data_IF_348785579467
#
_entry.id   IF_348785579467
#
_cell.length_a   1.000
_cell.length_b   1.000
_cell.length_c   1.000
_cell.angle_alpha   90.00
_cell.angle_beta   90.00
_cell.angle_gamma   90.00
#
_symmetry.space_group_name_H-M   'P 1'
#
loop_
_entity.id
_entity.type
_entity.pdbx_description
1 polymer ?
#
# COMPACT_ATOMS: atom_id res chain seq x y z
N UNK A 1 14.26 -28.53 23.84
CA UNK A 1 12.48 -28.15 22.82
C UNK A 1 12.19 -26.96 23.85
N UNK A 2 11.97 -25.95 23.45
CA UNK A 2 11.31 -24.75 23.75
C UNK A 2 10.04 -24.87 23.38
N UNK A 3 9.23 -25.26 24.49
CA UNK A 3 7.69 -24.96 23.93
C UNK A 3 7.43 -23.57 23.89
N UNK A 4 6.61 -22.96 23.40
CA UNK A 4 6.32 -21.23 22.89
C UNK A 4 5.75 -21.14 24.46
N UNK A 5 6.18 -19.84 25.30
CA UNK A 5 5.12 -19.49 26.32
C UNK A 5 3.59 -19.30 26.25
N UNK A 6 2.81 -20.05 26.84
CA UNK A 6 1.50 -19.96 26.36
C UNK A 6 1.03 -18.55 26.73
N UNK A 7 -0.25 -18.23 25.76
CA UNK A 7 -1.12 -17.08 25.54
C UNK A 7 -1.74 -16.45 26.30
N UNK A 8 -1.57 -17.09 27.65
CA UNK A 8 -2.38 -16.94 28.88
C UNK A 8 -2.04 -15.24 29.22
N UNK A 9 -0.97 -14.88 29.26
CA UNK A 9 -0.85 -13.34 29.68
C UNK A 9 -1.19 -12.14 29.55
N UNK A 10 -2.87 -12.35 28.37
CA UNK A 10 -3.34 -10.96 28.18
C UNK A 10 -4.51 -10.92 29.11
N UNK A 11 -4.85 -11.58 29.95
CA UNK A 11 -6.09 -11.78 30.60
C UNK A 11 -5.73 -10.59 31.82
N UNK A 12 -5.49 -9.22 32.25
CA UNK A 12 -5.24 -8.55 33.33
C UNK A 12 -6.49 -7.49 32.94
N UNK A 13 -7.77 -7.79 33.90
CA UNK A 13 -8.90 -7.04 34.16
C UNK A 13 -9.06 -6.02 33.62
N UNK A 14 -7.68 -5.46 33.90
CA UNK A 14 -7.40 -3.36 33.95
C UNK A 14 -7.11 -2.96 32.14
N UNK A 15 -6.29 -4.19 31.70
CA UNK A 15 -5.76 -3.96 30.37
C UNK A 15 -6.99 -3.81 29.54
N UNK A 16 -7.58 -5.33 29.74
CA UNK A 16 -9.12 -5.71 28.54
C UNK A 16 -10.22 -4.46 29.03
N UNK A 17 -10.76 -3.76 30.30
CA UNK A 17 -11.28 -2.61 30.56
C UNK A 17 -10.74 -1.49 29.79
N UNK A 18 -9.26 -1.46 29.66
CA UNK A 18 -9.05 -0.05 29.27
C UNK A 18 -9.25 0.03 27.67
N UNK A 19 -8.69 -1.55 27.01
CA UNK A 19 -8.79 -1.87 25.81
C UNK A 19 -10.03 -1.52 24.77
N UNK A 20 -11.46 -2.31 25.95
CA UNK A 20 -12.26 -1.94 25.29
C UNK A 20 -13.31 -0.81 25.92
N UNK A 21 -12.74 0.53 26.78
CA UNK A 21 -13.44 1.81 26.92
C UNK A 21 -12.84 2.54 25.89
N UNK A 22 -12.13 2.35 25.54
CA UNK A 22 -10.74 3.53 24.66
C UNK A 22 -11.65 3.62 23.48
N UNK A 23 -12.18 2.94 22.40
CA UNK A 23 -13.21 3.09 21.68
C UNK A 23 -14.23 4.27 21.81
N UNK A 24 -15.07 3.99 23.09
CA UNK A 24 -15.73 4.91 23.65
C UNK A 24 -15.77 6.22 24.20
N UNK A 25 -14.48 6.36 24.59
CA UNK A 25 -13.53 7.82 24.72
C UNK A 25 -12.88 8.32 23.69
N UNK A 26 -12.65 7.49 22.43
CA UNK A 26 -12.51 8.46 21.52
C UNK A 26 -13.61 8.89 20.69
N UNK A 27 -14.94 8.15 20.52
CA UNK A 27 -16.01 8.56 20.09
C UNK A 27 -16.63 9.77 20.47
N UNK A 28 -16.30 10.00 22.04
CA UNK A 28 -17.05 11.09 23.26
C UNK A 28 -16.18 12.06 22.72
N UNK A 29 -14.57 12.00 22.48
CA UNK A 29 -13.23 13.21 21.92
C UNK A 29 -13.16 13.31 23.19
N UNK A 30 -13.08 12.33 24.25
CA UNK A 30 -12.63 12.60 25.67
C UNK A 30 -11.66 11.83 26.15
N UNK A 31 -10.61 11.26 25.22
CA UNK A 31 -9.57 9.81 25.38
C UNK A 31 -8.53 10.57 25.65
N UNK A 32 -7.57 10.01 27.03
CA UNK A 32 -6.78 10.45 26.91
C UNK A 32 -5.39 10.13 26.25
N UNK A 33 -4.05 10.51 26.12
CA UNK A 33 -2.88 10.37 25.55
C UNK A 33 -3.24 10.29 23.99
N UNK A 34 -4.14 11.17 23.19
CA UNK A 34 -4.10 11.88 22.06
C UNK A 34 -2.57 11.52 21.36
N UNK A 35 -1.80 12.52 22.20
CA UNK A 35 -0.59 13.00 21.09
C UNK A 35 0.19 11.71 21.64
N UNK A 36 0.20 10.37 22.01
CA UNK A 36 0.88 9.15 21.78
C UNK A 36 0.52 8.45 20.76
N UNK A 37 -1.13 8.62 21.32
CA UNK A 37 -2.15 7.46 20.34
C UNK A 37 -2.08 7.97 19.07
N UNK A 38 -2.09 9.34 18.82
CA UNK A 38 -2.30 9.93 17.06
C UNK A 38 -0.90 9.74 16.58
N UNK A 39 0.18 9.62 17.37
CA UNK A 39 1.98 9.47 16.94
C UNK A 39 1.91 8.10 15.96
N UNK A 40 2.88 8.11 15.05
CA UNK A 40 3.09 7.71 13.98
C UNK A 40 4.52 6.97 13.52
N UNK A 41 4.75 5.65 13.69
CA UNK A 41 6.36 5.54 13.22
C UNK A 41 6.09 5.76 11.76
N UNK A 42 6.98 6.54 11.00
CA UNK A 42 7.04 6.69 9.14
C UNK A 42 7.42 5.92 9.00
N UNK A 43 7.38 4.65 8.42
CA UNK A 43 8.26 4.08 7.30
C UNK A 43 8.02 3.98 5.95
N UNK A 44 9.39 4.91 5.26
CA UNK A 44 9.56 4.81 3.82
C UNK A 44 9.44 3.75 3.45
N UNK A 45 8.53 3.31 2.34
CA UNK A 45 8.85 2.23 1.24
C UNK A 45 8.67 2.69 -0.32
N UNK A 46 9.94 2.01 -0.84
CA UNK A 46 10.25 2.40 -2.46
C UNK A 46 8.89 2.04 -2.93
N UNK A 47 8.48 2.60 -4.21
CA UNK A 47 7.48 2.35 -4.95
C UNK A 47 8.06 1.48 -5.91
N UNK A 48 7.40 0.36 -6.99
CA UNK A 48 7.88 -0.19 -8.32
C UNK A 48 8.35 0.70 -9.20
N UNK A 49 7.71 2.12 -9.20
CA UNK A 49 8.14 3.19 -10.42
C UNK A 49 9.34 4.27 -9.77
N UNK A 50 9.91 4.06 -8.41
CA UNK A 50 10.94 4.85 -8.02
C UNK A 50 10.10 5.66 -6.87
N UNK A 51 9.18 5.64 -7.33
CA UNK A 51 8.83 6.96 -5.76
C UNK A 51 8.10 6.06 -4.66
N UNK A 52 8.07 7.05 -3.80
CA UNK A 52 7.76 6.77 -2.15
C UNK A 52 6.55 6.58 -1.68
N UNK A 53 6.03 5.25 -0.87
CA UNK A 53 4.63 5.13 -0.52
C UNK A 53 5.34 5.19 1.52
N UNK A 54 4.47 6.40 1.85
CA UNK A 54 4.96 6.55 3.07
C UNK A 54 3.96 6.42 4.00
N UNK A 55 4.06 4.88 4.60
CA UNK A 55 3.30 4.25 6.03
C UNK A 55 3.73 4.99 7.12
N UNK A 56 2.44 5.75 7.49
CA UNK A 56 2.62 5.85 8.74
C UNK A 56 1.77 5.16 9.68
N UNK A 57 2.59 3.97 9.93
CA UNK A 57 2.55 2.58 11.78
C UNK A 57 1.51 3.53 12.11
N UNK A 58 0.48 3.92 13.14
CA UNK A 58 0.14 4.25 14.04
C UNK A 58 0.23 3.40 15.37
N UNK A 59 0.18 3.77 16.93
CA UNK A 59 0.03 2.73 17.84
C UNK A 59 -1.06 1.96 17.81
N UNK A 60 -0.15 0.57 18.10
CA UNK A 60 -1.57 -1.06 17.95
C UNK A 60 -2.67 -0.41 18.60
N UNK A 61 -2.48 -0.02 20.06
CA UNK A 61 -4.06 0.18 20.96
C UNK A 61 -4.59 1.20 20.00
N UNK A 62 -4.27 2.23 19.70
CA UNK A 62 -5.34 3.16 18.74
C UNK A 62 -5.57 2.30 17.60
N UNK A 63 -4.79 1.66 16.43
CA UNK A 63 -5.50 0.89 15.53
C UNK A 63 -6.76 0.48 15.80
N UNK A 64 -5.98 -0.30 17.01
CA UNK A 64 -7.63 -1.55 17.37
C UNK A 64 -9.06 -0.85 17.84
N UNK A 65 -8.47 -0.04 18.28
CA UNK A 65 -9.72 1.31 18.69
C UNK A 65 -10.39 1.38 17.74
N UNK A 66 -9.64 2.45 16.72
CA UNK A 66 -10.51 2.99 15.44
C UNK A 66 -10.72 2.17 14.45
N UNK A 67 -9.95 1.09 14.05
CA UNK A 67 -10.81 0.07 13.62
C UNK A 67 -12.14 -0.59 13.76
N UNK A 68 -12.09 -0.82 15.29
CA UNK A 68 -13.26 -1.03 15.86
C UNK A 68 -14.42 0.10 15.97
N UNK A 69 -14.16 1.34 15.72
CA UNK A 69 -14.95 2.29 15.40
C UNK A 69 -15.54 2.19 14.02
N UNK A 70 -14.34 2.52 13.11
CA UNK A 70 -14.95 2.42 11.28
C UNK A 70 -15.61 1.31 11.16
N UNK A 71 -15.16 0.19 12.07
CA UNK A 71 -15.97 -1.34 11.47
C UNK A 71 -17.72 -0.91 12.24
N UNK A 72 -18.23 -0.47 13.37
CA UNK A 72 -19.37 -0.17 13.66
C UNK A 72 -19.67 0.94 12.87
N UNK A 73 -19.33 2.01 12.03
CA UNK A 73 -19.89 2.86 11.42
C UNK A 73 -20.76 2.87 10.40
N UNK A 74 -20.11 1.96 9.58
CA UNK A 74 -21.22 1.38 8.57
C UNK A 74 -21.24 2.33 7.19
N UNK A 75 -21.20 3.63 7.91
CA UNK A 75 -21.69 4.29 6.70
C UNK A 75 -20.59 5.59 5.74
N UNK A 76 -19.72 4.83 5.74
CA UNK A 76 -18.72 5.71 5.00
C UNK A 76 -18.00 4.90 3.32
N UNK A 77 -18.55 3.80 2.93
CA UNK A 77 -17.49 3.58 1.76
C UNK A 77 -16.51 2.36 2.37
N UNK A 78 -15.82 2.60 3.22
CA UNK A 78 -14.60 1.71 3.75
C UNK A 78 -15.02 1.09 4.69
N UNK A 79 -15.12 -0.14 4.47
CA UNK A 79 -14.95 -1.71 5.26
C UNK A 79 -16.20 -2.53 4.73
N UNK A 80 -17.40 -2.08 3.66
CA UNK A 80 -18.08 -2.69 3.28
C UNK A 80 -17.18 -4.05 2.17
N UNK A 81 -17.65 -4.90 2.04
CA UNK A 81 -17.39 -6.08 1.37
C UNK A 81 -17.57 -4.99 -0.21
N UNK A 82 -17.05 -4.93 -1.47
CA UNK A 82 -17.21 -5.03 -2.71
C UNK A 82 -17.73 -3.50 -2.70
N UNK A 83 -16.33 -2.35 -2.09
CA UNK A 83 -16.87 -1.01 -2.34
C UNK A 83 -16.30 -0.35 -3.64
N UNK A 84 -15.88 -1.08 -4.35
CA UNK A 84 -15.44 -1.33 -5.83
C UNK A 84 -16.14 -1.04 -6.77
N UNK A 85 -17.32 -1.87 -6.82
CA UNK A 85 -18.23 -3.06 -7.72
C UNK A 85 -19.47 -2.08 -8.34
N UNK A 86 -19.70 -0.86 -7.36
CA UNK A 86 -20.57 0.29 -7.32
C UNK A 86 -20.21 0.80 -8.52
N UNK A 87 -18.76 1.53 -8.08
CA UNK A 87 -18.03 2.08 -9.47
C UNK A 87 -17.58 2.16 -10.43
N UNK A 88 -16.94 0.40 -10.91
CA UNK A 88 -17.10 -0.13 -12.03
C UNK A 88 -18.68 -0.51 -12.36
N UNK A 89 -19.61 -0.56 -12.00
CA UNK A 89 -20.81 -1.21 -12.50
C UNK A 89 -21.70 0.21 -13.06
N UNK A 90 -21.54 1.39 -12.24
CA UNK A 90 -21.69 2.46 -12.94
C UNK A 90 -21.26 2.80 -13.77
N UNK A 91 -19.67 2.85 -14.73
CA UNK A 91 -18.99 3.09 -15.71
C UNK A 91 -20.03 2.12 -16.53
N UNK A 92 -20.20 0.52 -16.30
CA UNK A 92 -20.05 -0.47 -17.47
C UNK A 92 -22.07 0.09 -17.75
N UNK A 93 -22.95 0.39 -17.01
CA UNK A 93 -24.55 1.01 -16.95
C UNK A 93 -24.19 2.01 -18.23
N UNK A 94 -23.14 3.03 -17.38
CA UNK A 94 -22.83 4.33 -18.45
C UNK A 94 -22.24 4.08 -19.84
N UNK A 95 -21.60 2.78 -20.68
CA UNK A 95 -20.94 2.30 -21.40
C UNK A 95 -22.30 1.50 -22.35
N UNK A 96 -23.42 1.04 -21.46
CA UNK A 96 -24.52 0.15 -22.39
C UNK A 96 -25.26 1.51 -22.31
N UNK A 97 -25.73 2.66 -21.88
CA UNK A 97 -26.17 3.52 -22.17
C UNK A 97 -27.26 3.61 -21.75
N UNK A 98 -27.47 2.40 -20.09
CA UNK A 98 -28.51 2.01 -19.43
C UNK A 98 -29.35 3.37 -18.34
N UNK A 99 -28.38 3.93 -18.76
CA UNK A 99 -28.34 5.32 -17.45
C UNK A 99 -29.27 6.53 -18.15
N UNK A 100 -30.06 7.30 -17.56
CA UNK A 100 -31.24 7.98 -17.29
C UNK A 100 -30.36 9.47 -18.04
N UNK A 101 -29.25 9.71 -18.56
CA UNK A 101 -27.99 10.69 -18.84
C UNK A 101 -26.93 10.04 -19.92
N UNK A 102 -26.93 9.97 -21.09
CA UNK A 102 -26.30 9.83 -22.01
C UNK A 102 -24.68 10.21 -21.62
N UNK A 103 -23.67 9.69 -21.25
CA UNK A 103 -22.46 9.52 -20.95
C UNK A 103 -21.63 9.43 -22.52
N UNK A 104 -20.61 9.86 -22.94
CA UNK A 104 -19.70 9.60 -24.34
C UNK A 104 -18.50 9.46 -23.61
N UNK A 105 -17.62 9.73 -22.61
CA UNK A 105 -17.07 10.68 -22.33
C UNK A 105 -16.25 10.30 -20.36
N UNK A 106 -15.47 9.61 -20.65
CA UNK A 106 -14.72 9.18 -19.23
C UNK A 106 -13.77 9.60 -18.77
N UNK A 107 -13.07 10.34 -18.26
CA UNK A 107 -12.41 11.39 -17.54
C UNK A 107 -11.37 10.81 -16.42
N UNK A 108 -10.29 10.23 -16.41
CA UNK A 108 -9.83 9.24 -15.18
C UNK A 108 -9.19 10.59 -14.53
N UNK A 109 -9.08 10.35 -13.29
CA UNK A 109 -8.52 11.56 -12.80
C UNK A 109 -7.70 10.48 -11.07
N UNK A 110 -6.08 11.04 -11.36
CA UNK A 110 -5.24 10.71 -10.15
C UNK A 110 -4.36 11.57 -9.71
N UNK A 111 -4.82 11.85 -8.12
CA UNK A 111 -3.93 12.69 -7.53
C UNK A 111 -2.97 12.10 -6.98
N UNK A 112 -1.95 12.77 -7.19
CA UNK A 112 -0.61 12.75 -7.13
C UNK A 112 -0.47 12.89 -5.42
N UNK A 113 -0.77 11.46 -4.69
CA UNK A 113 -0.18 11.44 -2.78
C UNK A 113 -1.52 12.26 -2.30
N UNK A 114 -2.64 11.88 -2.36
CA UNK A 114 -4.08 12.67 -2.47
C UNK A 114 -3.87 12.75 -0.75
N UNK A 115 -3.57 11.20 -0.23
CA UNK A 115 -3.95 11.50 1.12
C UNK A 115 -3.22 12.53 2.54
N UNK A 116 -1.76 12.78 1.72
CA UNK A 116 -1.14 13.44 2.56
C UNK A 116 -1.90 15.55 1.88
N UNK A 117 -2.48 15.87 1.00
CA UNK A 117 -2.47 17.16 0.39
C UNK A 117 -4.11 17.70 1.30
N UNK A 118 -5.02 16.79 1.67
CA UNK A 118 -6.29 17.42 2.16
C UNK A 118 -6.26 18.19 3.28
N UNK A 119 -6.68 18.90 3.09
CA UNK A 119 -7.07 20.00 4.29
C UNK A 119 -7.81 19.47 5.48
N UNK A 120 -7.14 19.67 6.79
CA UNK A 120 -7.67 19.24 8.00
C UNK A 120 -8.96 19.82 8.33
N UNK A 121 -9.08 21.01 7.58
CA UNK A 121 -10.16 21.95 7.97
C UNK A 121 -11.52 21.79 7.23
N UNK A 122 -11.01 20.79 6.09
CA UNK A 122 -12.43 20.50 5.09
C UNK A 122 -13.14 19.11 6.26
N UNK A 123 -12.09 18.73 7.05
CA UNK A 123 -12.66 17.06 7.03
C UNK A 123 -13.93 17.23 8.50
N UNK A 124 -13.81 18.57 9.44
CA UNK A 124 -14.93 18.76 10.25
C UNK A 124 -16.31 18.96 9.70
N UNK A 125 -16.17 19.36 8.43
CA UNK A 125 -17.88 20.06 7.84
C UNK A 125 -18.24 18.30 6.94
N UNK A 126 -17.23 17.69 6.18
CA UNK A 126 -17.94 16.91 6.30
C UNK A 126 -18.41 15.63 6.81
N UNK A 127 -17.79 16.05 7.89
CA UNK A 127 -17.92 14.98 9.36
C UNK A 127 -19.14 15.38 9.78
N UNK A 128 -20.20 16.97 9.63
CA UNK A 128 -21.12 17.28 10.53
C UNK A 128 -22.68 16.86 9.46
N UNK A 129 -21.74 16.54 7.58
CA UNK A 129 -22.59 16.38 7.09
C UNK A 129 -23.12 15.15 6.86
N UNK A 130 -22.45 14.24 6.47
CA UNK A 130 -22.24 13.34 6.21
C UNK A 130 -21.81 11.76 7.63
N UNK A 131 -21.37 12.35 8.36
CA UNK A 131 -20.96 11.34 9.42
C UNK A 131 -20.85 11.83 10.87
N UNK A 132 -21.85 12.63 11.45
CA UNK A 132 -21.65 13.49 12.96
C UNK A 132 -21.56 12.69 13.65
N UNK A 133 -22.00 11.64 13.93
CA UNK A 133 -21.63 10.34 14.90
C UNK A 133 -20.25 10.06 15.26
N UNK A 134 -19.55 10.40 14.52
CA UNK A 134 -18.03 10.70 14.11
C UNK A 134 -17.35 11.70 14.26
N UNK A 135 -17.99 12.76 14.38
CA UNK A 135 -17.63 13.98 14.44
C UNK A 135 -16.66 13.96 15.53
N UNK A 136 -17.27 13.93 16.66
CA UNK A 136 -15.36 14.39 17.83
C UNK A 136 -14.86 13.17 17.59
N UNK A 137 -15.12 11.67 17.00
CA UNK A 137 -13.89 11.07 17.05
C UNK A 137 -12.76 11.24 15.85
N UNK A 138 -13.09 11.80 14.76
CA UNK A 138 -12.37 12.32 13.60
C UNK A 138 -11.48 14.23 13.95
N UNK A 139 -12.48 14.41 15.20
CA UNK A 139 -12.20 16.13 15.26
C UNK A 139 -10.78 15.49 16.94
N UNK A 140 -11.19 14.81 17.34
CA UNK A 140 -10.08 14.03 18.35
C UNK A 140 -8.75 13.14 17.59
N UNK A 141 -8.86 12.28 16.27
CA UNK A 141 -7.76 12.11 15.47
C UNK A 141 -6.93 12.90 14.76
N UNK A 142 -7.56 13.92 13.94
CA UNK A 142 -7.28 15.27 13.13
C UNK A 142 -7.24 15.96 13.40
N UNK A 143 -8.06 16.88 14.44
CA UNK A 143 -7.98 18.20 15.05
C UNK A 143 -6.95 18.77 15.29
N UNK A 144 -5.98 18.36 15.39
CA UNK A 144 -4.53 18.81 16.09
C UNK A 144 -3.21 17.99 15.48
N UNK A 145 -2.36 18.50 15.31
CA UNK A 145 -1.08 18.09 14.59
C UNK A 145 -0.54 16.92 15.47
N UNK A 146 0.10 15.91 14.61
CA UNK A 146 0.53 14.39 15.61
C UNK A 146 1.85 14.28 15.05
N UNK A 147 2.36 13.14 15.73
CA UNK A 147 3.86 13.63 15.81
C UNK A 147 4.74 11.89 14.75
N UNK A 148 5.04 12.19 13.74
CA UNK A 148 5.45 10.94 12.63
C UNK A 148 6.94 11.08 13.27
N UNK A 149 7.30 9.95 13.90
CA UNK A 149 8.51 9.37 14.40
C UNK A 149 9.35 8.57 13.10
N UNK A 150 9.97 9.12 12.30
CA UNK A 150 11.15 8.63 11.45
C UNK A 150 12.45 7.95 11.88
N UNK A 151 13.08 6.86 12.10
CA UNK A 151 14.40 6.52 12.70
C UNK A 151 15.27 6.35 11.21
N UNK A 152 16.54 7.25 11.65
CA UNK A 152 17.75 6.95 11.22
C UNK A 152 19.09 6.49 11.95
N UNK A 153 20.06 5.86 11.20
CA UNK A 153 21.12 5.69 11.50
C UNK A 153 21.51 7.08 12.43
N UNK A 154 21.12 8.10 12.50
CA UNK A 154 21.80 9.71 13.12
C UNK A 154 20.86 9.59 14.15
N UNK A 155 19.87 8.97 14.62
CA UNK A 155 18.96 9.12 15.31
C UNK A 155 17.50 9.05 15.11
N UNK A 156 17.06 9.74 16.01
CA UNK A 156 15.00 10.16 15.88
C UNK A 156 15.06 11.14 15.09
N UNK A 157 14.02 11.66 14.14
CA UNK A 157 13.60 12.68 13.67
C UNK A 157 12.00 12.23 13.31
N UNK A 158 11.75 14.03 14.08
CA UNK A 158 10.09 14.13 14.36
C UNK A 158 9.68 15.07 12.81
N UNK A 159 8.73 14.43 12.48
CA UNK A 159 8.06 15.58 11.48
C UNK A 159 6.54 15.80 11.62
N UNK A 160 5.82 16.90 12.15
CA UNK A 160 4.81 17.25 11.96
C UNK A 160 3.69 16.73 10.93
N UNK A 161 2.67 16.16 11.42
CA UNK A 161 1.72 15.72 10.65
C UNK A 161 0.69 16.55 11.20
N UNK A 162 0.45 17.88 9.98
CA UNK A 162 -0.20 19.01 10.24
C UNK A 162 -1.27 19.04 9.30
N UNK A 163 -1.22 18.15 8.34
CA UNK A 163 -1.84 18.25 6.94
C UNK A 163 -2.30 16.60 6.28
N UNK A 164 -3.63 16.62 6.04
CA UNK A 164 -3.67 15.11 5.53
C UNK A 164 -4.37 14.40 6.60
N UNK A 165 -3.96 13.17 5.89
CA UNK A 165 -4.12 12.15 7.02
C UNK A 165 -3.41 10.68 6.65
N UNK A 166 -2.80 10.13 7.57
CA UNK A 166 -1.64 9.38 8.30
C UNK A 166 -2.42 8.03 7.40
N UNK A 167 -1.62 7.66 6.37
CA UNK A 167 -1.59 6.52 5.38
C UNK A 167 -1.26 5.30 6.16
N UNK A 168 -1.96 4.56 6.69
CA UNK A 168 -2.45 3.29 7.59
C UNK A 168 -2.62 3.34 8.96
N UNK A 169 -3.46 4.80 9.15
CA UNK A 169 -4.24 4.73 9.80
C UNK A 169 -5.66 4.05 9.27
N UNK A 170 -6.31 3.47 9.94
CA UNK A 170 -8.02 3.06 9.90
C UNK A 170 -8.76 4.32 9.33
N UNK A 171 -8.91 5.20 10.49
CA UNK A 171 -9.42 6.35 10.82
C UNK A 171 -9.10 7.20 9.56
N UNK A 172 -7.63 7.25 8.80
CA UNK A 172 -7.30 7.61 7.55
C UNK A 172 -8.32 7.91 6.72
N UNK A 173 -8.39 6.46 5.88
CA UNK A 173 -9.72 6.71 4.46
C UNK A 173 -10.92 7.34 5.12
N UNK A 174 -12.03 7.12 5.75
CA UNK A 174 -12.99 7.58 5.44
C UNK A 174 -13.05 9.35 5.64
N UNK A 175 -12.20 9.77 6.80
CA UNK A 175 -11.44 11.23 6.71
C UNK A 175 -11.15 11.77 5.53
N UNK A 176 -10.39 10.88 4.75
CA UNK A 176 -10.00 11.25 3.55
C UNK A 176 -11.27 11.58 2.42
N UNK A 177 -12.16 10.60 2.61
CA UNK A 177 -13.26 10.76 2.00
C UNK A 177 -14.09 12.13 2.13
N UNK A 178 -13.84 12.41 3.37
CA UNK A 178 -14.87 13.52 4.22
C UNK A 178 -14.69 14.83 3.47
N UNK A 179 -12.97 15.03 3.49
CA UNK A 179 -11.94 15.95 3.64
C UNK A 179 -11.79 16.26 2.58
N UNK A 180 -12.05 15.90 1.17
CA UNK A 180 -12.10 16.15 -0.02
C UNK A 180 -12.77 17.12 -0.80
N UNK A 181 -12.68 18.15 0.03
CA UNK A 181 -13.26 19.63 -0.89
C UNK A 181 -13.10 19.45 -2.15
N UNK A 182 -12.07 19.48 -2.61
CA UNK A 182 -12.22 19.72 -3.88
C UNK A 182 -12.59 19.20 -4.43
N UNK A 183 -13.24 18.03 -4.64
CA UNK A 183 -14.09 17.01 -5.35
C UNK A 183 -15.39 17.70 -5.32
N UNK A 184 -16.12 18.04 -4.26
CA UNK A 184 -16.69 18.79 -3.98
C UNK A 184 -17.39 20.50 -4.81
N UNK A 185 -16.25 20.87 -4.82
CA UNK A 185 -16.18 22.03 -5.04
C UNK A 185 -16.16 21.92 -7.18
N UNK A 186 -15.06 21.16 -7.54
CA UNK A 186 -15.66 20.01 -8.64
C UNK A 186 -16.47 19.87 -9.68
N UNK A 187 -17.57 19.61 -8.83
CA UNK A 187 -18.44 18.72 -9.03
C UNK A 187 -19.78 19.93 -9.34
N UNK A 188 -19.08 21.26 -8.53
CA UNK A 188 -20.21 22.36 -8.52
C UNK A 188 -19.57 22.82 -9.83
N UNK A 189 -18.37 23.02 -10.06
CA UNK A 189 -17.79 23.84 -11.19
C UNK A 189 -18.32 22.97 -12.42
N UNK A 190 -18.01 21.72 -12.72
CA UNK A 190 -18.65 20.79 -13.57
C UNK A 190 -20.25 20.70 -13.67
N UNK A 191 -21.02 20.85 -12.78
CA UNK A 191 -22.02 21.05 -13.55
C UNK A 191 -22.69 19.35 -12.77
N UNK A 192 -24.52 19.30 -12.81
CA UNK A 192 -25.01 18.89 -12.97
C UNK A 192 -25.34 17.17 -13.61
N UNK A 193 -24.61 17.71 -14.93
CA UNK A 193 -25.10 16.93 -16.07
C UNK A 193 -23.67 15.63 -15.99
N UNK A 194 -22.42 16.33 -14.92
CA UNK A 194 -21.32 15.15 -15.00
C UNK A 194 -21.30 14.32 -13.93
N UNK A 195 -21.30 13.22 -13.96
CA UNK A 195 -20.96 12.54 -12.77
C UNK A 195 -19.53 11.94 -12.15
N UNK A 196 -19.63 12.35 -11.39
CA UNK A 196 -18.31 12.10 -10.68
C UNK A 196 -18.45 10.77 -9.40
N UNK A 197 -17.22 9.62 -9.84
CA UNK A 197 -17.07 8.55 -9.51
C UNK A 197 -15.85 8.81 -8.59
N UNK A 198 -16.15 7.96 -7.12
CA UNK A 198 -14.82 8.33 -6.61
C UNK A 198 -14.50 6.54 -5.65
N UNK A 199 -13.66 6.09 -5.79
CA UNK A 199 -13.14 5.20 -4.70
C UNK A 199 -12.07 5.91 -4.37
N UNK A 200 -11.82 6.57 -2.74
CA UNK A 200 -10.80 7.46 -2.22
C UNK A 200 -10.30 8.46 -3.32
N UNK A 201 -8.72 8.41 -3.72
CA UNK A 201 -7.94 8.94 -4.86
C UNK A 201 -8.24 8.22 -6.16
N UNK A 202 -8.87 7.45 -6.33
CA UNK A 202 -8.84 6.77 -7.47
C UNK A 202 -10.34 7.86 -8.34
N UNK A 203 -10.21 8.83 -8.93
CA UNK A 203 -11.55 9.50 -8.96
C UNK A 203 -11.67 9.32 -10.70
N UNK A 204 -13.03 9.36 -11.30
CA UNK A 204 -13.21 9.12 -12.78
C UNK A 204 -14.83 10.00 -12.79
N UNK A 205 -14.68 11.19 -14.21
CA UNK A 205 -15.92 11.56 -14.28
C UNK A 205 -16.57 11.03 -15.64
N UNK A 206 -17.26 10.77 -15.55
CA UNK A 206 -18.46 10.79 -16.92
C UNK A 206 -19.14 12.07 -17.40
N UNK A 207 -18.95 12.31 -19.06
CA UNK A 207 -19.32 13.51 -18.94
C UNK A 207 -20.05 13.22 -20.43
N UNK A 208 -21.44 14.01 -21.24
CA UNK A 208 -21.92 14.21 -22.16
C UNK A 208 -21.05 14.90 -22.96
N UNK A 209 -19.94 15.27 -22.67
CA UNK A 209 -18.39 16.36 -23.80
C UNK A 209 -17.16 15.76 -23.50
N UNK A 210 -15.98 16.39 -24.13
CA UNK A 210 -14.80 16.37 -23.63
C UNK A 210 -14.90 17.78 -23.05
N UNK A 211 -15.10 18.69 -22.32
CA UNK A 211 -14.94 19.78 -21.98
C UNK A 211 -14.72 19.54 -20.65
N UNK A 212 -15.19 18.63 -19.94
CA UNK A 212 -14.83 17.81 -18.65
C UNK A 212 -13.23 17.76 -17.98
N UNK A 213 -12.51 17.45 -19.23
CA UNK A 213 -11.01 17.63 -18.74
C UNK A 213 -10.42 18.99 -19.02
N UNK A 214 -10.86 19.11 -19.67
CA UNK A 214 -10.00 20.80 -19.65
C UNK A 214 -10.80 21.94 -18.73
N UNK A 215 -11.88 22.12 -18.41
CA UNK A 215 -12.28 22.22 -16.75
C UNK A 215 -11.57 21.77 -15.53
N UNK A 216 -11.63 20.78 -15.61
CA UNK A 216 -10.62 19.91 -13.97
C UNK A 216 -9.93 20.43 -13.92
N UNK A 217 -8.44 20.71 -15.70
CA UNK A 217 -7.02 20.89 -15.26
C UNK A 217 -7.32 22.01 -15.03
N UNK A 218 -8.23 23.30 -15.54
CA UNK A 218 -7.94 24.70 -15.18
C UNK A 218 -8.60 24.98 -13.88
N UNK A 219 -9.11 24.11 -13.19
CA UNK A 219 -9.86 23.94 -11.71
C UNK A 219 -8.35 23.60 -10.22
N UNK A 220 -7.49 22.48 -10.95
CA UNK A 220 -6.61 22.26 -10.03
C UNK A 220 -5.61 22.97 -10.81
N UNK A 221 -4.98 23.93 -11.79
CA UNK A 221 -4.02 24.76 -11.96
C UNK A 221 -4.14 25.85 -11.20
N UNK A 222 -5.57 26.36 -10.69
CA UNK A 222 -5.28 27.44 -9.34
C UNK A 222 -4.75 27.22 -8.25
N UNK A 223 -4.77 25.79 -7.72
CA UNK A 223 -4.61 25.58 -6.08
C UNK A 223 -3.00 25.36 -5.70
N UNK A 224 -2.67 26.69 -5.22
CA UNK A 224 -0.82 26.13 -5.09
C UNK A 224 -0.94 25.34 -3.71
N UNK A 225 -0.77 24.21 -3.50
CA UNK A 225 -0.46 23.89 -2.51
C UNK A 225 1.21 22.67 -2.36
N UNK A 226 1.73 23.53 -1.23
CA UNK A 226 3.44 22.93 -1.00
C UNK A 226 2.96 21.61 0.03
N UNK A 227 3.39 20.66 -0.50
CA UNK A 227 3.08 18.85 0.16
C UNK A 227 3.84 18.97 1.03
N UNK A 228 3.31 17.81 2.34
CA UNK A 228 4.13 17.17 2.92
C UNK A 228 5.61 16.09 2.17
N UNK A 229 4.86 15.98 0.98
CA UNK A 229 5.67 15.15 0.10
C UNK A 229 6.77 15.48 0.11
N UNK A 230 7.04 16.78 -0.18
CA UNK A 230 7.91 17.55 -0.50
C UNK A 230 9.26 17.06 0.51
N UNK A 231 8.91 17.97 1.72
CA UNK A 231 9.61 17.32 2.92
C UNK A 231 10.18 16.22 3.22
N UNK A 232 8.99 14.80 3.13
CA UNK A 232 9.21 13.98 3.58
C UNK A 232 10.70 13.08 2.10
N UNK A 233 10.39 13.24 1.25
CA UNK A 233 11.64 13.07 0.20
C UNK A 233 12.63 13.56 0.91
N UNK A 234 12.31 15.12 0.76
CA UNK A 234 14.04 15.60 1.03
C UNK A 234 14.40 14.64 2.43
N UNK A 235 13.92 14.12 3.31
CA UNK A 235 14.35 13.81 4.04
C UNK A 235 14.84 12.46 4.07
N UNK A 236 13.71 11.93 3.42
CA UNK A 236 14.60 9.99 2.99
C UNK A 236 15.66 10.27 2.36
N UNK A 237 15.78 11.01 0.95
CA UNK A 237 16.75 11.47 0.25
C UNK A 237 17.77 11.54 0.86
N UNK A 238 18.35 12.69 2.05
CA UNK A 238 19.11 12.58 3.13
C UNK A 238 19.88 11.67 3.89
N UNK A 239 18.55 10.51 4.36
CA UNK A 239 18.92 9.80 5.19
C UNK A 239 19.34 8.37 4.72
N UNK A 240 18.76 8.10 3.12
CA UNK A 240 19.16 6.89 2.51
C UNK A 240 20.68 7.52 1.97
N UNK A 241 21.11 8.34 1.60
CA UNK A 241 22.43 8.72 1.27
C UNK A 241 23.44 8.79 2.39
N UNK A 242 22.84 9.35 3.47
CA UNK A 242 23.41 8.86 5.03
C UNK A 242 23.75 7.56 5.31
N UNK A 243 22.84 7.02 5.21
CA UNK A 243 23.08 5.40 5.59
C UNK A 243 24.34 4.49 4.23
N UNK A 244 23.63 4.92 2.91
CA UNK A 244 24.59 4.30 2.27
C UNK A 244 26.20 4.84 2.70
N UNK A 245 26.64 5.92 2.92
CA UNK A 245 27.80 6.28 2.99
C UNK A 245 28.28 5.72 4.36
N UNK A 246 27.41 5.84 5.33
CA UNK A 246 27.55 4.80 6.74
C UNK A 246 28.14 3.09 6.36
N UNK A 247 27.82 2.35 5.62
CA UNK A 247 28.15 1.19 5.09
C UNK A 247 29.29 1.17 4.32
N UNK A 248 29.65 -0.34 5.04
CA UNK A 248 31.10 -1.28 3.76
C UNK A 248 30.52 -1.44 2.20
N UNK A 249 31.57 -0.85 1.36
CA UNK A 249 30.80 -1.13 0.25
C UNK A 249 30.02 -2.29 -0.16
N UNK A 250 30.29 -3.60 0.54
CA UNK A 250 29.88 -5.02 0.51
C UNK A 250 28.48 -4.47 1.11
N UNK A 251 27.97 -3.92 2.77
CA UNK A 251 27.04 -4.11 2.64
C UNK A 251 26.04 -2.99 1.95
N UNK A 252 26.57 -1.63 1.31
CA UNK A 252 26.00 -0.88 0.52
C UNK A 252 25.24 -1.71 -0.61
N UNK A 253 26.27 -2.36 -1.52
CA UNK A 253 25.68 -3.34 -2.04
C UNK A 253 24.45 -4.14 -1.92
N UNK A 254 24.61 -4.78 -0.87
CA UNK A 254 23.54 -5.43 -0.42
C UNK A 254 22.36 -4.99 -0.69
N UNK A 255 21.99 -3.76 0.49
CA UNK A 255 21.25 -2.99 0.27
C UNK A 255 20.05 -2.36 -0.43
N UNK A 256 21.49 -2.14 -1.38
CA UNK A 256 21.32 -1.39 -2.76
C UNK A 256 20.01 -3.02 -3.87
N UNK A 257 20.61 -3.63 -4.38
CA UNK A 257 20.84 -4.95 -4.71
C UNK A 257 19.16 -5.65 -3.77
N UNK A 258 18.70 -5.82 -2.70
CA UNK A 258 18.21 -6.18 -1.74
C UNK A 258 16.93 -4.91 -1.72
N UNK A 259 16.77 -3.42 -2.07
CA UNK A 259 16.35 -2.78 -2.42
C UNK A 259 15.63 -2.70 -4.08
N UNK A 260 16.10 -3.50 -4.58
CA UNK A 260 15.60 -3.36 -5.86
C UNK A 260 14.13 -3.71 -6.42
N UNK A 261 14.02 -3.80 -7.74
CA UNK A 261 12.36 -4.24 -8.34
C UNK A 261 12.75 -5.90 -7.79
N UNK A 262 13.60 -6.25 -8.31
CA UNK A 262 13.93 -8.40 -8.22
C UNK A 262 13.83 -8.57 -7.03
N UNK A 263 14.34 -7.97 -6.16
CA UNK A 263 14.85 -8.55 -4.44
C UNK A 263 13.76 -8.19 -3.73
N UNK A 264 12.99 -7.68 -3.87
CA UNK A 264 11.64 -7.23 -3.57
C UNK A 264 10.54 -8.23 -3.84
N UNK A 265 10.46 -8.92 -5.04
CA UNK A 265 9.65 -9.66 -5.45
C UNK A 265 9.33 -10.73 -4.32
N UNK A 266 10.22 -11.59 -3.98
CA UNK A 266 9.88 -12.62 -3.11
C UNK A 266 9.30 -12.47 -1.68
N UNK A 267 9.05 -11.35 -1.54
CA UNK A 267 8.43 -10.32 -0.18
C UNK A 267 6.69 -10.45 -0.45
N UNK A 268 6.60 -10.47 -1.75
CA UNK A 268 5.34 -10.27 -1.70
C UNK A 268 4.59 -11.33 -2.33
N UNK A 269 5.50 -12.40 -3.15
CA UNK A 269 4.89 -13.21 -3.94
C UNK A 269 4.11 -14.67 -2.95
N UNK A 270 3.27 -14.72 -3.34
CA UNK A 270 2.43 -16.06 -2.24
C UNK A 270 3.24 -17.27 -3.08
N UNK A 271 3.97 -18.10 -2.85
CA UNK A 271 4.06 -18.92 -3.30
C UNK A 271 3.15 -20.21 -3.51
N UNK A 272 2.23 -20.74 -4.66
CA UNK A 272 1.08 -21.48 -5.00
C UNK A 272 1.02 -22.89 -4.79
N UNK A 273 3.11 -23.17 -5.15
CA UNK A 273 3.22 -24.66 -5.10
C UNK A 273 4.34 -24.71 -4.00
N UNK A 274 4.15 -26.01 -3.41
CA UNK A 274 4.59 -26.18 -1.87
C UNK A 274 6.37 -26.56 -2.31
N UNK A 275 6.27 -26.86 -3.45
CA UNK A 275 7.89 -26.87 -4.02
C UNK A 275 8.69 -25.59 -4.26
N UNK A 276 8.01 -24.72 -4.71
CA UNK A 276 8.56 -23.32 -4.84
C UNK A 276 8.30 -22.46 -3.20
N UNK A 277 7.91 -22.99 -1.89
CA UNK A 277 8.23 -22.10 -0.71
C UNK A 277 9.60 -22.16 -0.64
N UNK A 278 9.83 -20.99 0.16
CA UNK A 278 10.94 -20.16 0.57
C UNK A 278 11.11 -20.80 2.09
N UNK A 279 12.24 -21.95 2.25
CA UNK A 279 12.35 -22.40 3.62
C UNK A 279 12.77 -21.39 4.73
N UNK A 280 12.18 -21.27 6.04
CA UNK A 280 12.58 -20.74 7.36
C UNK A 280 13.64 -20.38 7.58
N UNK A 281 14.44 -20.70 6.71
CA UNK A 281 16.27 -20.43 6.56
C UNK A 281 16.50 -19.76 5.01
N UNK A 282 16.04 -19.74 4.60
CA UNK A 282 15.99 -18.72 3.36
C UNK A 282 15.52 -17.42 2.91
N UNK A 283 14.25 -17.46 4.14
CA UNK A 283 13.40 -16.11 4.18
C UNK A 283 14.65 -15.73 5.63
N UNK A 284 14.85 -16.52 6.69
CA UNK A 284 16.22 -15.56 7.62
C UNK A 284 17.00 -15.10 6.90
N UNK A 285 17.64 -15.78 5.85
CA UNK A 285 18.83 -14.72 5.42
C UNK A 285 18.50 -14.04 3.99
N UNK A 286 17.41 -13.83 4.02
CA UNK A 286 16.95 -12.97 3.17
C UNK A 286 17.33 -11.31 3.97
N UNK A 287 16.05 -11.76 4.76
CA UNK A 287 15.65 -10.57 5.85
C UNK A 287 17.06 -9.95 6.79
N UNK A 288 18.59 -11.07 6.93
CA UNK A 288 19.58 -10.57 7.85
C UNK A 288 19.97 -9.71 6.35
N UNK A 289 20.34 -10.01 4.66
CA UNK A 289 21.00 -9.64 3.97
C UNK A 289 20.36 -7.80 4.05
N UNK A 290 18.52 -7.93 4.10
CA UNK A 290 17.92 -6.46 3.65
C UNK A 290 18.35 -5.93 4.95
N UNK A 291 17.88 -6.28 6.38
CA UNK A 291 18.03 -5.66 7.59
C UNK A 291 19.72 -5.09 7.79
N UNK A 292 20.59 -5.42 7.28
CA UNK A 292 22.22 -5.82 8.15
C UNK A 292 22.15 -6.68 9.10
N UNK A 293 21.20 -7.15 9.32
CA UNK A 293 21.36 -7.45 11.22
C UNK A 293 22.29 -9.05 10.85
N UNK A 294 23.20 -8.81 11.49
CA UNK A 294 24.09 -10.19 11.75
C UNK A 294 23.40 -10.97 12.57
N UNK A 295 24.15 -12.17 12.81
CA UNK A 295 23.26 -13.42 13.73
C UNK A 295 23.76 -12.31 15.39
N UNK A 296 22.88 -12.96 15.94
CA UNK A 296 23.15 -12.14 17.56
C UNK A 296 23.82 -12.72 18.00
N UNK A 297 24.51 -13.70 17.40
CA UNK A 297 25.84 -14.03 18.37
C UNK A 297 27.02 -13.95 17.71
N UNK A 298 28.46 -13.23 18.54
CA UNK A 298 29.54 -13.02 17.97
C UNK A 298 30.19 -13.95 17.41
N UNK A 299 29.98 -15.33 17.37
CA UNK A 299 30.30 -16.32 17.13
C UNK A 299 30.01 -17.47 16.05
N UNK A 300 30.18 -17.83 15.29
CA UNK A 300 29.39 -18.67 13.78
C UNK A 300 29.41 -20.10 14.92
N UNK A 301 27.98 -20.64 15.00
CA UNK A 301 28.09 -21.71 16.01
C UNK A 301 28.19 -23.39 14.90
N UNK A 302 29.07 -22.99 13.61
CA UNK A 302 29.20 -24.32 12.98
C UNK A 302 30.83 -24.23 12.97
N UNK A 303 31.78 -22.88 12.68
CA UNK A 303 32.49 -22.76 12.62
C UNK A 303 33.18 -22.20 13.82
N UNK A 304 32.60 -21.65 14.53
CA UNK A 304 33.61 -21.10 15.95
C UNK A 304 34.26 -19.34 15.57
N UNK A 305 33.94 -19.37 14.14
CA UNK A 305 35.23 -17.75 13.88
C UNK A 305 33.82 -16.20 13.87
N UNK A 306 34.31 -15.22 14.11
CA UNK A 306 33.44 -14.06 14.44
C UNK A 306 32.52 -14.01 13.59
N UNK A 307 31.26 -13.87 13.68
CA UNK A 307 30.19 -13.53 12.86
C UNK A 307 30.42 -11.90 11.97
N UNK A 308 30.80 -12.06 10.68
CA UNK A 308 31.18 -10.22 10.19
C UNK A 308 29.71 -10.72 8.91
N UNK A 309 29.09 -9.66 8.00
CA UNK A 309 28.16 -9.31 7.31
C UNK A 309 28.19 -10.43 5.44
N UNK A 310 27.75 -11.34 5.70
CA UNK A 310 27.76 -12.30 4.93
C UNK A 310 29.02 -13.58 5.31
N UNK A 311 28.74 -13.86 6.41
CA UNK A 311 29.74 -14.84 6.92
C UNK A 311 28.93 -16.85 7.02
N UNK A 312 27.60 -16.21 6.26
CA UNK A 312 26.72 -17.32 6.46
C UNK A 312 26.96 -18.16 5.22
N UNK A 313 27.24 -17.28 4.17
CA UNK A 313 27.25 -17.46 2.54
C UNK A 313 28.69 -18.05 2.61
N UNK A 314 30.01 -17.76 3.41
CA UNK A 314 31.39 -18.46 3.29
C UNK A 314 31.47 -19.33 4.29
N UNK A 315 30.96 -19.54 5.27
CA UNK A 315 31.20 -20.79 5.83
C UNK A 315 31.43 -22.10 5.80
N UNK A 316 33.00 -22.91 5.23
CA UNK A 316 33.10 -24.03 5.07
C UNK A 316 32.29 -25.14 5.75
N UNK A 317 32.02 -24.93 7.07
CA UNK A 317 31.73 -25.63 7.50
C UNK A 317 29.69 -25.80 7.83
N UNK A 318 29.82 -25.05 7.19
CA UNK A 318 28.07 -24.78 7.06
C UNK A 318 28.04 -25.62 5.11
N UNK A 319 27.06 -26.50 5.17
CA UNK A 319 26.49 -27.08 4.22
C UNK A 319 26.76 -26.26 2.82
N UNK A 320 27.17 -26.28 1.70
CA UNK A 320 28.10 -25.45 0.95
C UNK A 320 27.30 -25.00 0.44
N UNK A 321 26.58 -24.14 0.02
CA UNK A 321 25.31 -23.55 -1.02
C UNK A 321 25.77 -22.98 -2.24
N UNK A 322 26.57 -22.43 -2.50
CA UNK A 322 27.29 -22.24 -3.89
C UNK A 322 26.75 -23.32 -4.90
N UNK A 323 27.25 -24.44 -4.40
CA UNK A 323 27.04 -25.48 -5.16
C UNK A 323 25.41 -26.28 -5.33
N UNK A 324 24.15 -25.86 -4.26
CA UNK A 324 23.02 -25.94 -3.74
C UNK A 324 22.39 -25.18 -5.22
N UNK A 325 22.62 -23.63 -4.79
CA UNK A 325 22.29 -22.78 -6.26
C UNK A 325 22.48 -23.53 -7.47
N UNK A 326 23.48 -23.45 -7.94
CA UNK A 326 24.18 -23.76 -9.13
C UNK A 326 23.94 -24.81 -9.81
N UNK A 327 24.01 -26.44 -8.71
CA UNK A 327 23.03 -27.60 -9.29
C UNK A 327 21.56 -27.38 -9.06
N UNK A 328 20.70 -26.72 -8.31
CA UNK A 328 19.46 -26.26 -8.34
C UNK A 328 19.32 -25.53 -10.10
N UNK A 329 19.67 -24.62 -10.51
CA UNK A 329 20.04 -23.63 -11.81
C UNK A 329 20.17 -24.69 -12.94
N UNK A 330 21.23 -25.62 -12.74
CA UNK A 330 21.61 -27.00 -13.31
C UNK A 330 20.49 -27.91 -13.98
N UNK A 331 20.10 -28.02 -12.76
CA UNK A 331 18.82 -29.20 -12.72
C UNK A 331 17.66 -27.91 -13.68
N UNK A 332 17.24 -27.19 -13.24
CA UNK A 332 16.08 -26.40 -13.61
C UNK A 332 16.62 -26.27 -15.72
N UNK A 333 17.88 -26.08 -16.17
CA UNK A 333 17.94 -26.24 -17.23
C UNK A 333 18.35 -27.29 -17.93
N UNK A 334 18.80 -28.43 -17.24
CA UNK A 334 18.94 -29.67 -18.06
C UNK A 334 17.40 -30.19 -17.48
N UNK A 335 16.66 -29.73 -17.60
CA UNK A 335 15.11 -30.26 -17.30
C UNK A 335 14.43 -29.64 -18.52
N UNK A 336 14.71 -28.65 -19.32
CA UNK A 336 14.11 -27.90 -20.13
C UNK A 336 14.83 -28.82 -22.10
N UNK A 337 14.25 -29.81 -22.50
CA UNK A 337 14.74 -30.51 -23.73
C UNK A 337 15.08 -29.43 -24.87
N UNK A 338 16.22 -29.25 -25.81
CA UNK A 338 16.08 -28.40 -26.69
C UNK A 338 15.02 -29.15 -27.66
N UNK A 339 13.80 -28.01 -27.57
CA UNK A 339 12.76 -28.48 -29.35
C UNK A 339 13.74 -27.42 -30.43
N UNK A 340 13.95 -28.56 -31.11
CA UNK A 340 14.02 -27.74 -32.43
C UNK A 340 12.73 -26.65 -33.14
N UNK A 341 13.08 -25.61 -34.14
CA UNK A 341 12.14 -24.97 -34.06
C UNK A 341 10.79 -25.63 -35.35
N UNK A 342 9.71 -25.60 -34.32
CA UNK A 342 8.56 -25.92 -35.23
C UNK A 342 8.53 -25.69 -37.31
N UNK A 343 8.16 -26.67 -38.41
CA UNK A 343 8.01 -26.12 -39.63
C UNK A 343 6.39 -25.46 -39.50
N UNK A 344 6.48 -24.35 -40.17
CA UNK A 344 5.18 -23.32 -40.54
C UNK A 344 5.01 -24.37 -41.78
N UNK A 345 3.68 -24.50 -41.28
CA UNK A 345 2.50 -24.97 -42.04
C UNK A 345 1.43 -23.85 -42.90
N UNK A 346 2.05 -23.51 -43.79
CA UNK A 346 0.99 -22.72 -44.71
C UNK A 346 -0.60 -23.97 -44.81
N UNK A 347 -1.55 -22.94 -45.48
CA UNK A 347 -2.61 -23.10 -45.96
C UNK A 347 -3.83 -23.74 -45.27
N UNK A 348 -5.39 -23.22 -45.05
CA UNK A 348 -5.36 -22.13 -46.54
C UNK A 348 -6.39 -21.09 -46.21
N UNK A 349 -6.41 -20.32 -47.04
CA UNK A 349 -7.38 -19.86 -47.98
C UNK A 349 -8.67 -19.84 -48.50
N UNK A 350 -9.60 -20.01 -47.62
CA UNK A 350 -11.02 -19.55 -49.02
C UNK A 350 -11.20 -20.21 -49.64
N UNK A 351 -12.58 -20.88 -49.96
CA UNK A 351 -13.45 -21.09 -50.90
C UNK A 351 -14.61 -21.90 -51.20
N UNK A 352 -15.93 -21.28 -51.45
CA UNK A 352 -16.96 -21.43 -51.92
C UNK A 352 -17.34 -22.90 -52.24
N UNK A 353 -18.90 -23.27 -52.80
CA UNK A 353 -20.17 -23.00 -53.31
C UNK A 353 -21.07 -23.95 -53.16
N UNK A 354 -22.72 -23.70 -52.79
CA UNK A 354 -23.12 -25.05 -52.77
C UNK A 354 -23.98 -25.61 -53.87
N UNK A 355 -24.93 -26.79 -53.40
CA UNK A 355 -26.29 -26.88 -54.82
C UNK A 355 -26.77 -28.17 -54.09
N UNK A 356 -28.07 -28.29 -53.73
CA UNK A 356 -29.20 -28.96 -54.16
C UNK A 356 -29.13 -30.63 -54.23
N UNK A 357 -30.25 -31.14 -53.80
CA UNK A 357 -30.45 -32.58 -53.91
C UNK A 357 -31.12 -32.18 -55.30
N UNK A 358 -31.71 -33.70 -56.26
CA UNK A 358 -32.82 -34.23 -55.84
C UNK A 358 -32.81 -35.58 -57.21
N UNK A 359 -33.02 -36.82 -57.30
CA UNK A 359 -33.58 -37.71 -57.95
C UNK A 359 -33.06 -38.16 -59.22
N UNK A 360 -33.48 -39.12 -60.14
CA UNK A 360 -32.95 -40.04 -60.94
C UNK A 360 -33.73 -39.74 -62.14
N UNK A 361 -33.14 -40.27 -63.36
CA UNK A 361 -33.07 -40.58 -65.23
C UNK A 361 -32.42 -39.54 -65.65
#
# INVERSE_FOLDING_TARGET
>A
MDTPPPFHRLRVPPFLKAVHTLPGLIVAGAAPGQAMLCASRLTPLRKPDGGLCRTAVGDMIYRLATKAIVRHSNRLGVGSKGGVEPVVRAVELALEGTLDQRYTHLTPLNFSNAFNTVDRRDIPEGLRQYAPILYRAGRWAYGRTSSLVLGSPEGRHIITSAQGVRQGDPMGPPMFSLGIRSLRDLASTLGPDRLILAYLDDICILSPDDSALEQTLAFFASTQLTTQHRRCQEIFAGNREALLRSLTPEQAKAVVQASSKLGRVWLTTIPSQPSLRLTDFEVAAALQLRTLAGERKAHCTNCGETHFFGHPEICLQRKPWRVARYEGVKRFIGQAPPQPPAPASDSNLSATRPADATTSR
#
